data_IF_445806277905
#
_entry.id   IF_445806277905
#
_cell.length_a   1.000
_cell.length_b   1.000
_cell.length_c   1.000
_cell.angle_alpha   90.00
_cell.angle_beta   90.00
_cell.angle_gamma   90.00
#
_symmetry.space_group_name_H-M   'P 1'
#
loop_
_entity.id
_entity.type
_entity.pdbx_description
1 polymer ?
#
# COMPACT_ATOMS: atom_id res chain seq x y z
N UNK A 1 12.10 28.88 45.20
CA UNK A 1 12.00 27.45 44.25
C UNK A 1 13.59 27.20 44.07
N UNK A 2 14.09 26.33 44.43
CA UNK A 2 15.58 25.92 44.79
C UNK A 2 15.93 25.58 42.96
N UNK A 3 16.93 26.56 43.17
CA UNK A 3 18.17 25.92 41.99
C UNK A 3 17.86 24.28 41.22
N UNK A 4 18.56 23.92 42.54
CA UNK A 4 18.23 22.12 41.73
C UNK A 4 17.16 21.55 41.24
N UNK A 5 15.71 22.43 41.25
CA UNK A 5 14.76 21.97 41.29
C UNK A 5 14.52 22.40 39.34
N UNK A 6 14.91 23.37 39.21
CA UNK A 6 14.74 23.92 37.68
C UNK A 6 16.28 23.25 36.68
N UNK A 7 17.24 22.81 37.23
CA UNK A 7 18.06 22.22 36.75
C UNK A 7 17.64 20.47 36.48
N UNK A 8 16.90 19.86 37.55
CA UNK A 8 16.17 18.11 37.19
C UNK A 8 15.40 18.37 36.12
N UNK A 9 14.18 19.91 36.01
CA UNK A 9 13.62 19.73 35.01
C UNK A 9 13.87 19.95 33.78
N UNK A 10 14.73 20.77 33.50
CA UNK A 10 15.57 21.19 32.35
C UNK A 10 16.10 19.55 31.79
N UNK A 11 16.79 18.83 32.70
CA UNK A 11 17.17 17.37 32.27
C UNK A 11 16.29 16.64 31.87
N UNK A 12 15.52 16.59 32.35
CA UNK A 12 14.12 15.38 32.09
C UNK A 12 13.59 15.94 30.41
N UNK A 13 13.28 17.05 30.20
CA UNK A 13 13.08 17.53 28.81
C UNK A 13 14.41 17.31 27.42
N UNK A 14 15.27 17.15 28.33
CA UNK A 14 16.54 17.12 27.02
C UNK A 14 16.31 15.25 26.75
N UNK A 15 15.92 14.34 27.90
CA UNK A 15 16.59 13.45 27.56
C UNK A 15 14.86 13.10 26.96
N UNK A 16 14.19 13.03 27.15
CA UNK A 16 12.60 13.08 26.55
C UNK A 16 12.84 13.26 24.94
N UNK A 17 13.39 14.31 24.45
CA UNK A 17 13.50 14.96 23.24
C UNK A 17 14.44 13.77 22.29
N UNK A 18 15.69 13.46 22.78
CA UNK A 18 16.82 12.23 22.29
C UNK A 18 16.25 11.37 22.15
N UNK A 19 14.86 10.54 22.69
CA UNK A 19 14.90 9.23 22.67
C UNK A 19 13.99 8.77 21.29
N UNK A 20 13.91 9.75 20.66
CA UNK A 20 12.97 9.96 18.95
C UNK A 20 14.00 9.50 18.44
N UNK A 21 14.93 8.04 18.11
CA UNK A 21 15.81 8.05 16.81
C UNK A 21 14.57 8.30 15.62
N UNK A 22 14.69 9.23 15.05
CA UNK A 22 13.85 9.42 14.01
C UNK A 22 14.44 8.51 13.22
N UNK A 23 13.99 7.17 12.54
CA UNK A 23 14.31 6.33 11.97
C UNK A 23 13.94 6.86 10.77
N UNK A 24 15.45 6.28 9.68
CA UNK A 24 15.33 6.61 8.34
C UNK A 24 14.51 6.42 7.36
N UNK A 25 13.61 7.05 8.04
CA UNK A 25 12.52 7.02 6.29
C UNK A 25 12.70 7.10 5.57
N UNK A 26 12.99 5.75 4.21
CA UNK A 26 13.62 5.93 3.33
C UNK A 26 12.43 6.07 2.18
N UNK A 27 12.56 6.71 1.22
CA UNK A 27 11.67 7.60 -0.20
C UNK A 27 11.91 6.13 -1.16
N UNK A 28 11.15 5.28 -1.77
CA UNK A 28 11.43 3.97 -2.77
C UNK A 28 10.53 4.60 -3.21
N UNK A 29 10.73 4.39 -4.63
CA UNK A 29 10.70 5.11 -6.52
C UNK A 29 10.10 3.39 -7.38
N UNK A 30 8.81 3.97 -7.96
CA UNK A 30 8.35 2.68 -8.46
C UNK A 30 7.78 2.82 -10.02
N UNK A 31 8.11 2.30 -10.48
CA UNK A 31 7.78 3.30 -12.15
C UNK A 31 7.30 1.85 -13.51
N UNK A 32 6.71 2.04 -14.04
CA UNK A 32 6.21 1.05 -15.17
C UNK A 32 7.42 1.44 -16.05
N UNK A 33 8.40 0.84 -16.22
CA UNK A 33 9.74 0.99 -17.18
C UNK A 33 9.19 1.39 -18.45
N UNK A 34 8.48 0.77 -19.63
CA UNK A 34 7.69 0.98 -20.47
C UNK A 34 7.12 2.46 -21.02
N UNK A 35 6.44 3.08 -19.91
CA UNK A 35 5.40 4.69 -19.87
C UNK A 35 6.12 5.01 -18.68
N UNK A 36 6.12 6.46 -19.52
CA UNK A 36 6.47 7.75 -18.34
C UNK A 36 4.97 7.77 -17.44
N UNK A 37 5.45 8.70 -16.46
CA UNK A 37 4.92 9.38 -15.47
C UNK A 37 3.58 8.47 -14.86
N UNK A 38 4.39 7.16 -14.86
CA UNK A 38 3.50 5.95 -14.29
C UNK A 38 4.35 6.31 -12.79
N UNK A 39 5.58 6.75 -12.17
CA UNK A 39 6.18 6.93 -11.23
C UNK A 39 5.01 7.14 -9.77
N UNK A 40 5.57 5.68 -9.12
CA UNK A 40 4.74 5.96 -7.80
C UNK A 40 5.94 6.17 -6.90
N UNK A 41 5.73 6.72 -5.49
CA UNK A 41 6.73 7.09 -4.60
C UNK A 41 6.27 6.49 -3.41
N UNK A 42 6.65 5.90 -2.40
CA UNK A 42 6.04 5.12 -0.95
C UNK A 42 7.77 5.20 0.02
N UNK A 43 7.28 5.90 1.13
CA UNK A 43 7.99 6.30 2.63
C UNK A 43 7.96 4.96 3.55
N UNK A 44 8.88 4.31 3.50
CA UNK A 44 8.90 3.22 4.69
C UNK A 44 10.37 3.50 5.58
N UNK A 45 10.40 2.55 6.48
CA UNK A 45 11.31 1.86 7.45
C UNK A 45 11.58 0.49 7.06
N UNK A 46 13.09 -0.35 7.20
CA UNK A 46 13.73 -1.47 7.15
C UNK A 46 13.31 -2.34 5.77
N UNK A 47 12.70 -1.82 4.91
CA UNK A 47 12.70 -2.41 3.60
C UNK A 47 14.07 -2.59 3.46
N UNK A 48 14.83 -3.89 2.92
CA UNK A 48 15.68 -3.83 1.88
C UNK A 48 15.29 -3.75 0.37
N UNK A 49 16.40 -3.64 -0.88
CA UNK A 49 16.36 -3.43 -1.48
C UNK A 49 15.14 -4.38 -2.67
N UNK A 50 14.42 -3.46 -3.17
CA UNK A 50 12.73 -4.27 -3.91
C UNK A 50 13.88 -5.13 -5.02
N UNK A 51 13.34 -6.11 -5.36
CA UNK A 51 13.51 -6.85 -6.78
C UNK A 51 12.40 -6.90 -7.37
N UNK A 52 12.82 -6.83 -8.50
CA UNK A 52 11.81 -6.51 -9.60
C UNK A 52 11.91 -7.65 -10.64
N UNK A 53 10.73 -8.13 -11.34
CA UNK A 53 10.59 -9.18 -12.06
C UNK A 53 9.25 -8.49 -13.33
N UNK A 54 9.58 -9.21 -14.27
CA UNK A 54 8.65 -8.88 -15.62
C UNK A 54 7.94 -10.62 -15.68
N UNK A 55 6.52 -10.20 -16.04
CA UNK A 55 5.52 -11.13 -16.08
C UNK A 55 4.55 -10.98 -17.08
N UNK A 56 5.29 -11.38 -18.44
CA UNK A 56 4.61 -11.01 -19.46
C UNK A 56 4.64 -9.59 -19.68
N UNK A 57 3.19 -8.73 -19.49
CA UNK A 57 3.42 -7.33 -19.84
C UNK A 57 3.26 -6.98 -18.48
N UNK A 58 3.26 -7.71 -17.16
CA UNK A 58 3.10 -7.11 -15.77
C UNK A 58 4.31 -6.99 -15.12
N UNK A 59 4.65 -5.73 -14.41
CA UNK A 59 5.91 -5.57 -13.57
C UNK A 59 5.47 -5.17 -12.41
N UNK A 60 6.44 -5.72 -12.09
CA UNK A 60 6.48 -6.47 -10.48
C UNK A 60 7.51 -6.13 -9.31
N UNK A 61 7.41 -5.38 -7.97
CA UNK A 61 8.75 -5.23 -7.13
C UNK A 61 8.20 -5.92 -5.91
N UNK A 62 9.36 -6.13 -5.00
CA UNK A 62 8.91 -6.91 -4.16
C UNK A 62 10.08 -6.67 -3.08
N UNK A 63 9.52 -6.80 -1.90
CA UNK A 63 10.82 -6.87 -0.62
C UNK A 63 9.82 -6.71 0.34
N UNK A 64 10.86 -7.55 1.42
CA UNK A 64 10.21 -7.42 2.73
C UNK A 64 11.31 -6.54 3.94
N UNK A 65 10.68 -6.45 4.54
CA UNK A 65 10.64 -5.38 6.14
C UNK A 65 11.42 -6.53 6.75
N UNK A 66 12.71 -6.06 7.63
CA UNK A 66 13.12 -6.35 9.14
C UNK A 66 12.14 -7.06 9.71
N UNK A 67 11.07 -6.04 9.57
CA UNK A 67 10.36 -7.03 10.66
C UNK A 67 8.83 -7.74 9.96
N UNK A 68 9.05 -8.23 8.77
CA UNK A 68 8.80 -9.48 8.08
C UNK A 68 7.16 -8.88 7.91
N UNK A 69 7.37 -7.30 7.33
CA UNK A 69 6.03 -6.85 6.42
C UNK A 69 6.51 -7.47 4.96
N UNK A 70 5.87 -8.05 4.07
CA UNK A 70 6.11 -8.16 2.85
C UNK A 70 5.54 -6.72 1.93
N UNK A 71 5.99 -6.28 1.33
CA UNK A 71 5.75 -5.31 0.46
C UNK A 71 5.89 -5.93 -1.76
N UNK A 72 4.63 -5.35 -1.81
CA UNK A 72 4.38 -5.83 -3.17
C UNK A 72 3.97 -4.56 -4.11
N UNK A 73 4.36 -4.79 -5.23
CA UNK A 73 3.74 -3.53 -6.34
C UNK A 73 3.68 -4.00 -7.80
N UNK A 74 2.24 -4.45 -8.14
CA UNK A 74 2.26 -4.96 -9.45
C UNK A 74 1.76 -4.00 -10.31
N UNK A 75 2.29 -3.69 -11.15
CA UNK A 75 1.90 -2.74 -12.60
C UNK A 75 0.96 -3.98 -13.27
N UNK A 76 0.01 -3.91 -13.74
CA UNK A 76 -0.88 -4.62 -14.62
C UNK A 76 -1.39 -3.75 -15.75
N UNK A 77 -1.06 -4.74 -16.61
CA UNK A 77 -1.38 -4.17 -18.09
C UNK A 77 -2.14 -4.83 -18.43
N UNK A 78 -3.45 -4.23 -18.90
CA UNK A 78 -4.72 -4.52 -19.15
C UNK A 78 -4.81 -4.82 -20.84
N UNK A 79 -5.19 -6.16 -20.99
CA UNK A 79 -5.16 -6.38 -22.70
C UNK A 79 -6.45 -5.82 -22.96
N UNK A 80 -7.03 -5.36 -23.99
CA UNK A 80 -7.83 -5.10 -24.76
C UNK A 80 -9.47 -5.48 -24.50
N UNK A 81 -9.57 -6.66 -24.27
CA UNK A 81 -10.56 -7.01 -23.60
C UNK A 81 -10.95 -6.26 -22.40
N UNK A 82 -10.11 -6.93 -21.47
CA UNK A 82 -9.65 -6.45 -19.80
C UNK A 82 -10.04 -4.67 -19.59
N UNK A 83 -9.39 -4.01 -20.76
CA UNK A 83 -9.85 -2.25 -21.13
C UNK A 83 -11.15 -2.15 -21.01
N UNK A 84 -11.54 -2.98 -22.32
CA UNK A 84 -13.01 -2.97 -22.72
C UNK A 84 -14.37 -3.19 -21.19
N UNK A 85 -14.16 -4.64 -20.85
CA UNK A 85 -14.73 -4.40 -19.40
C UNK A 85 -14.36 -4.04 -18.57
N UNK A 86 -13.33 -4.09 -18.16
CA UNK A 86 -12.96 -3.48 -16.44
C UNK A 86 -13.05 -1.95 -16.65
N UNK A 87 -12.65 -1.36 -17.48
CA UNK A 87 -12.62 0.35 -17.72
C UNK A 87 -13.26 1.02 -18.72
N UNK A 88 -14.04 0.85 -20.06
CA UNK A 88 -14.53 1.34 -20.88
C UNK A 88 -16.08 1.30 -20.43
N UNK A 89 -16.62 -0.05 -20.34
CA UNK A 89 -17.89 -0.09 -20.07
C UNK A 89 -18.40 -0.13 -18.98
N UNK A 90 -17.56 0.08 -17.69
CA UNK A 90 -17.79 0.92 -16.22
C UNK A 90 -18.14 2.17 -16.60
N UNK A 91 -16.65 3.05 -16.92
CA UNK A 91 -17.01 4.63 -17.57
C UNK A 91 -18.11 4.86 -18.03
N UNK A 92 -18.47 4.53 -19.11
CA UNK A 92 -19.48 4.59 -19.70
C UNK A 92 -20.85 4.77 -18.84
N UNK A 93 -21.51 3.55 -18.43
CA UNK A 93 -22.24 3.11 -17.55
C UNK A 93 -22.09 4.38 -16.18
N UNK A 94 -21.24 5.03 -15.67
CA UNK A 94 -21.34 5.63 -14.32
C UNK A 94 -21.01 7.21 -14.88
N UNK A 95 -20.64 7.42 -16.06
CA UNK A 95 -20.46 8.86 -16.87
C UNK A 95 -18.87 9.22 -15.73
N UNK A 96 -18.43 8.26 -15.57
CA UNK A 96 -16.66 8.06 -14.93
C UNK A 96 -15.63 8.86 -15.98
N UNK A 97 -14.28 9.20 -15.35
CA UNK A 97 -13.05 9.43 -15.85
C UNK A 97 -12.85 8.30 -16.74
N UNK A 98 -11.79 8.73 -17.85
CA UNK A 98 -10.34 7.70 -18.34
C UNK A 98 -9.78 6.82 -17.07
N UNK A 99 -9.31 7.66 -16.21
CA UNK A 99 -8.19 7.24 -15.13
C UNK A 99 -8.76 7.17 -13.66
N UNK A 100 -8.76 6.62 -12.90
CA UNK A 100 -9.88 6.28 -11.55
C UNK A 100 -9.44 4.98 -10.74
N UNK A 101 -8.71 5.69 -9.07
CA UNK A 101 -8.49 4.25 -9.13
C UNK A 101 -9.73 3.36 -8.22
N UNK A 102 -10.55 3.66 -8.73
CA UNK A 102 -12.30 2.88 -8.57
C UNK A 102 -12.19 1.70 -9.31
N UNK A 103 -11.68 1.56 -10.24
CA UNK A 103 -11.43 0.58 -11.48
C UNK A 103 -10.68 -0.69 -10.89
N UNK A 104 -9.14 -0.25 -10.70
CA UNK A 104 -8.24 -1.71 -10.14
C UNK A 104 -9.20 -1.48 -8.72
N UNK A 105 -9.53 -1.14 -7.96
CA UNK A 105 -10.24 -1.26 -7.07
C UNK A 105 -10.97 -2.02 -6.20
N UNK A 106 -11.89 -2.07 -7.62
CA UNK A 106 -13.58 -2.68 -7.63
C UNK A 106 -12.78 -4.17 -8.40
N UNK A 107 -12.29 -4.35 -9.17
CA UNK A 107 -11.46 -5.36 -9.95
C UNK A 107 -11.11 -6.41 -8.79
N UNK A 108 -9.64 -5.63 -8.18
CA UNK A 108 -8.94 -6.73 -7.41
C UNK A 108 -9.70 -7.07 -5.76
N UNK A 109 -10.62 -6.24 -5.73
CA UNK A 109 -11.30 -6.24 -4.18
C UNK A 109 -12.51 -7.71 -4.43
N UNK A 110 -13.22 -7.54 -5.73
CA UNK A 110 -14.37 -8.66 -6.36
C UNK A 110 -14.03 -9.55 -6.37
N UNK A 111 -12.69 -9.77 -7.41
CA UNK A 111 -12.02 -11.16 -7.75
C UNK A 111 -11.20 -11.64 -6.80
N UNK A 112 -10.92 -11.37 -5.39
CA UNK A 112 -10.25 -12.06 -4.56
C UNK A 112 -10.87 -13.54 -4.24
N UNK A 113 -10.11 -14.63 -4.75
CA UNK A 113 -9.97 -15.73 -4.74
C UNK A 113 -10.04 -16.09 -2.91
N UNK A 114 -9.60 -14.95 -1.98
CA UNK A 114 -9.33 -15.35 -0.52
C UNK A 114 -10.62 -14.42 -0.01
N UNK A 115 -11.30 -13.98 -0.80
CA UNK A 115 -12.52 -13.33 -0.61
C UNK A 115 -13.37 -14.06 1.14
N UNK A 116 -14.07 -15.53 0.52
CA UNK A 116 -14.29 -15.89 1.79
C UNK A 116 -13.81 -16.16 2.97
N UNK A 117 -12.46 -15.97 3.27
CA UNK A 117 -11.63 -15.87 4.46
C UNK A 117 -11.24 -14.35 4.87
N UNK A 118 -11.97 -13.48 3.94
CA UNK A 118 -11.26 -12.13 4.34
C UNK A 118 -12.37 -11.42 5.82
N UNK A 119 -11.65 -11.50 6.75
CA UNK A 119 -12.26 -10.38 7.92
C UNK A 119 -12.06 -9.18 8.31
N UNK A 120 -12.46 -8.36 9.12
CA UNK A 120 -12.02 -6.86 9.34
C UNK A 120 -12.03 -6.00 8.03
N UNK A 121 -12.73 -6.42 6.93
CA UNK A 121 -12.52 -5.82 5.93
C UNK A 121 -13.23 -4.10 6.17
N UNK A 122 -11.73 -3.36 5.63
CA UNK A 122 -12.43 -1.66 5.71
C UNK A 122 -11.77 -1.22 4.49
N UNK A 123 -12.31 0.09 3.83
CA UNK A 123 -12.45 0.72 2.55
C UNK A 123 -11.75 2.09 2.82
N UNK A 124 -10.66 3.02 2.22
CA UNK A 124 -10.86 3.73 2.32
C UNK A 124 -10.11 4.94 0.85
N UNK A 125 -10.32 6.25 1.04
CA UNK A 125 -10.07 7.01 -0.33
C UNK A 125 -11.72 7.02 -0.91
N UNK A 126 -11.45 7.92 -2.41
CA UNK A 126 -12.64 8.26 -3.15
C UNK A 126 -12.02 7.66 -4.58
N UNK A 127 -12.97 7.28 -5.59
CA UNK A 127 -13.01 7.62 -6.51
C UNK A 127 -12.01 8.82 -6.92
N UNK A 128 -12.03 10.05 -6.27
CA UNK A 128 -11.69 11.06 -7.51
C UNK A 128 -9.78 11.24 -6.98
N UNK A 129 -9.69 10.71 -5.96
CA UNK A 129 -8.15 10.28 -5.16
C UNK A 129 -7.31 9.81 -6.48
N UNK A 130 -6.02 10.35 -6.01
CA UNK A 130 -5.12 9.23 -6.65
C UNK A 130 -4.94 7.87 -6.14
N UNK A 131 -5.65 7.32 -5.11
CA UNK A 131 -5.13 5.70 -4.25
C UNK A 131 -6.54 5.91 -4.07
N UNK A 132 -7.31 4.28 -3.69
CA UNK A 132 -8.09 4.25 -3.25
C UNK A 132 -7.21 2.72 -2.40
N UNK A 133 -8.19 2.16 -1.01
CA UNK A 133 -7.30 1.52 -0.27
C UNK A 133 -8.35 0.90 0.53
N UNK A 134 -7.97 -0.50 0.67
CA UNK A 134 -8.23 -1.59 1.25
C UNK A 134 -7.71 -2.25 2.57
N UNK A 135 -8.42 -3.35 3.72
CA UNK A 135 -7.33 -3.38 4.26
C UNK A 135 -8.28 -5.24 4.42
N UNK A 136 -7.77 -6.00 5.21
CA UNK A 136 -8.45 -7.03 4.93
C UNK A 136 -7.76 -8.19 6.59
N UNK A 137 -8.24 -9.07 7.13
CA UNK A 137 -7.18 -10.20 8.03
C UNK A 137 -7.85 -11.36 7.56
N UNK A 138 -6.86 -12.75 7.05
CA UNK A 138 -7.10 -13.81 7.03
C UNK A 138 -6.88 -14.69 8.21
N UNK A 139 -7.75 -14.93 9.30
CA UNK A 139 -7.30 -15.34 10.64
C UNK A 139 -7.25 -17.14 10.63
N UNK A 140 -7.94 -17.67 9.61
CA UNK A 140 -8.04 -18.95 9.29
C UNK A 140 -8.03 -19.05 7.46
N UNK A 141 -7.47 -19.70 7.36
CA UNK A 141 -7.46 -20.54 6.02
C UNK A 141 -7.49 -22.19 5.78
N UNK A 142 -8.30 -22.81 5.22
CA UNK A 142 -8.76 -24.24 5.33
C UNK A 142 -8.26 -25.16 6.45
N UNK A 143 -9.28 -24.13 7.64
CA UNK A 143 -9.14 -25.10 9.02
C UNK A 143 -8.06 -24.70 9.71
N UNK A 144 -6.98 -23.90 8.98
CA UNK A 144 -5.82 -24.06 9.69
C UNK A 144 -5.63 -21.97 10.05
N UNK A 145 -5.43 -21.76 11.57
CA UNK A 145 -5.18 -20.71 11.72
C UNK A 145 -4.10 -20.10 11.48
N UNK A 146 -4.19 -18.98 10.88
CA UNK A 146 -2.53 -18.37 10.41
C UNK A 146 -2.33 -16.95 10.11
N UNK A 147 -3.70 -16.19 11.12
CA UNK A 147 -3.27 -14.62 11.32
C UNK A 147 -2.27 -13.61 10.38
N UNK A 148 -2.82 -13.58 9.68
CA UNK A 148 -2.78 -12.49 8.32
C UNK A 148 -3.04 -11.70 8.28
N UNK A 149 -2.58 -10.49 8.39
CA UNK A 149 -2.93 -9.00 7.72
C UNK A 149 -2.84 -8.47 6.09
N UNK A 150 -3.51 -8.12 5.92
CA UNK A 150 -3.51 -7.29 4.56
C UNK A 150 -3.58 -6.12 4.13
N UNK A 151 -3.02 -5.14 3.21
CA UNK A 151 -3.40 -3.71 3.26
C UNK A 151 -2.77 -3.57 1.64
N UNK A 152 -3.83 -2.72 1.14
CA UNK A 152 -4.04 -2.31 -0.38
C UNK A 152 -3.68 -1.25 -0.56
N UNK A 153 -3.16 -0.55 -1.74
CA UNK A 153 -3.37 0.64 -2.41
C UNK A 153 -3.89 0.04 -3.56
N UNK A 154 -4.84 1.28 -4.42
CA UNK A 154 -4.99 1.13 -5.64
C UNK A 154 -4.99 2.08 -6.38
N UNK A 155 -4.41 2.16 -7.35
CA UNK A 155 -3.80 3.22 -8.57
C UNK A 155 -4.29 2.67 -9.87
N UNK A 156 -4.64 4.05 -10.94
CA UNK A 156 -4.55 3.30 -12.24
C UNK A 156 -3.94 4.67 -12.75
N UNK A 157 -2.40 4.30 -13.19
CA UNK A 157 -1.49 4.66 -13.75
C UNK A 157 -1.74 5.36 -15.32
N UNK A 158 -2.60 4.65 -16.02
CA UNK A 158 -2.41 5.45 -17.08
C UNK A 158 -4.22 4.48 -17.38
N UNK A 159 -4.60 4.90 -18.80
CA UNK A 159 -5.99 3.72 -19.46
C UNK A 159 -5.94 2.33 -18.96
N UNK A 160 -5.21 1.72 -19.16
CA UNK A 160 -4.84 0.22 -19.12
C UNK A 160 -3.86 -0.30 -17.97
N UNK A 161 -3.82 0.42 -17.23
CA UNK A 161 -2.79 0.38 -16.62
C UNK A 161 -2.90 0.05 -14.80
N UNK A 162 -3.23 -0.76 -14.30
CA UNK A 162 -3.51 -0.85 -13.18
C UNK A 162 -2.65 -1.06 -12.16
N UNK A 163 -2.50 -0.33 -11.19
CA UNK A 163 -1.31 -0.65 -10.13
C UNK A 163 -2.03 -0.78 -8.73
N UNK A 164 -1.33 -2.69 -7.83
CA UNK A 164 -2.41 -2.64 -6.70
C UNK A 164 -0.65 -3.12 -5.97
N UNK A 165 -0.65 -2.02 -5.05
CA UNK A 165 0.23 -1.76 -3.73
C UNK A 165 0.04 -2.74 -2.61
N UNK A 166 0.82 -3.92 -2.36
CA UNK A 166 0.04 -4.93 -1.26
C UNK A 166 0.82 -4.80 -0.15
N UNK A 167 0.77 -4.62 0.42
CA UNK A 167 1.36 -5.04 2.38
C UNK A 167 0.64 -6.24 2.98
N UNK A 168 1.55 -6.99 3.31
CA UNK A 168 1.10 -8.27 4.43
C UNK A 168 1.80 -8.64 5.27
N UNK A 169 1.19 -9.22 6.44
CA UNK A 169 2.29 -9.49 7.72
C UNK A 169 1.59 -10.89 8.15
N UNK A 170 2.17 -11.67 8.64
CA UNK A 170 1.77 -13.10 9.20
C UNK A 170 2.33 -12.71 10.72
N UNK A 171 0.87 -13.10 11.59
CA UNK A 171 1.43 -12.85 12.98
C UNK A 171 1.03 -11.69 13.09
N UNK A 172 0.49 -10.49 12.84
CA UNK A 172 0.09 -9.45 12.84
C UNK A 172 -0.02 -8.78 14.41
N UNK A 173 0.65 -7.71 15.10
CA UNK A 173 -0.03 -6.88 15.67
C UNK A 173 -0.32 -5.45 15.72
N UNK A 174 -1.18 -4.46 16.52
CA UNK A 174 -1.45 -3.52 16.26
C UNK A 174 -0.53 -2.21 15.66
N UNK A 175 0.84 -2.54 16.33
CA UNK A 175 2.09 -2.06 15.79
C UNK A 175 2.15 -1.85 14.36
N UNK A 176 2.02 -3.44 13.91
CA UNK A 176 2.27 -3.69 12.41
C UNK A 176 1.35 -3.37 11.37
N UNK A 177 -0.26 -3.03 12.05
CA UNK A 177 -1.05 -2.49 11.47
C UNK A 177 -1.60 -0.83 10.77
N UNK A 178 -0.29 -0.74 12.14
CA UNK A 178 -0.29 0.94 12.26
C UNK A 178 0.86 1.53 11.17
N UNK A 179 1.66 0.54 11.46
CA UNK A 179 3.24 0.48 10.23
C UNK A 179 2.49 0.73 8.67
N UNK A 180 1.52 -0.34 8.46
CA UNK A 180 1.22 -1.02 7.48
C UNK A 180 0.29 0.06 6.76
N UNK A 181 -0.41 1.04 7.34
CA UNK A 181 -1.28 2.10 7.18
C UNK A 181 -0.72 2.85 6.97
N UNK A 182 0.49 3.56 7.67
CA UNK A 182 1.58 4.29 7.38
C UNK A 182 1.85 4.75 6.28
N UNK A 183 2.52 3.41 5.70
CA UNK A 183 3.32 3.11 4.59
C UNK A 183 2.22 3.36 3.53
N UNK A 184 1.35 2.99 3.47
CA UNK A 184 -0.01 3.17 2.12
C UNK A 184 -0.57 4.88 2.20
N UNK A 185 -0.31 5.33 3.71
CA UNK A 185 -0.92 7.08 3.69
C UNK A 185 0.44 7.75 3.11
N UNK A 186 1.33 6.75 3.06
CA UNK A 186 2.86 7.77 2.51
C UNK A 186 3.02 8.03 0.73
N UNK A 187 1.81 7.15 0.13
CA UNK A 187 1.91 6.86 -1.74
C UNK A 187 1.45 8.05 -2.43
N UNK A 188 2.76 8.51 -2.84
CA UNK A 188 2.19 9.69 -4.30
C UNK A 188 2.48 9.49 -5.15
N UNK A 189 1.96 10.18 -6.30
CA UNK A 189 1.48 9.75 -7.40
C UNK A 189 3.23 11.10 -8.37
N UNK A 190 4.23 10.78 -8.88
CA UNK A 190 4.79 11.51 -9.03
C UNK A 190 3.90 11.91 -10.45
N UNK A 191 3.68 13.68 -10.92
CA UNK A 191 3.40 14.53 -11.80
C UNK A 191 4.55 14.54 -12.62
#
# INVERSE_FOLDING_TARGET
MNKLKKIALSLTIVTGLLSFKLADTKLFEFSYPKRDNTTITLSAENFKKFTKEWRGADYYYYSESKDGIICSILYYKLNEEEKLSLVDAPKIAIGGPDISPAYPFAYFSNYSNLKKYETNVENWGQPTDDFMFRQNDILEFQGVKIKQKHMYGYFMADKDLFVNIHLSKTDFSTADSTAMRQILSSLTKKK
#
